data_IF_206359875824
#
_entry.id   IF_206359875824
#
_cell.length_a   1.000
_cell.length_b   1.000
_cell.length_c   1.000
_cell.angle_alpha   90.00
_cell.angle_beta   90.00
_cell.angle_gamma   90.00
#
_symmetry.space_group_name_H-M   'P 1'
#
loop_
_entity.id
_entity.type
_entity.pdbx_description
1 polymer ?
#
# COMPACT_ATOMS: atom_id res chain seq x y z
N UNK A 1 22.07 -9.15 -2.51
CA UNK A 1 20.45 -8.70 -1.57
C UNK A 1 20.66 -7.21 -1.82
N UNK A 2 21.00 -6.51 -2.46
CA UNK A 2 21.50 -5.06 -2.95
C UNK A 2 19.97 -4.28 -3.65
N UNK A 3 19.11 -5.56 -3.85
CA UNK A 3 17.38 -4.50 -4.69
C UNK A 3 16.59 -4.98 -3.45
N UNK A 4 16.56 -5.61 -1.96
CA UNK A 4 15.48 -6.27 -0.90
C UNK A 4 15.33 -5.27 -0.22
N UNK A 5 14.05 -4.39 -0.31
CA UNK A 5 13.97 -3.93 1.21
C UNK A 5 13.06 -4.94 2.23
N UNK A 6 13.59 -4.61 3.45
CA UNK A 6 12.70 -5.28 4.53
C UNK A 6 11.89 -4.38 5.38
N UNK A 7 10.82 -4.56 5.36
CA UNK A 7 9.59 -3.56 5.97
C UNK A 7 10.02 -4.41 7.42
N UNK A 8 10.50 -3.72 8.88
CA UNK A 8 10.80 -3.98 9.74
C UNK A 8 9.80 -3.37 10.70
N UNK A 9 8.63 -2.85 10.67
CA UNK A 9 7.69 -1.81 11.14
C UNK A 9 6.93 -2.77 12.05
N UNK A 10 6.63 -2.19 13.48
CA UNK A 10 5.93 -3.52 14.53
C UNK A 10 4.90 -4.07 13.95
N UNK A 11 4.13 -3.21 13.62
CA UNK A 11 3.19 -4.04 13.13
C UNK A 11 2.84 -5.02 12.13
N UNK A 12 3.77 -4.84 11.19
CA UNK A 12 3.65 -5.66 10.02
C UNK A 12 4.57 -6.76 10.75
N UNK A 13 6.05 -6.82 11.48
CA UNK A 13 6.31 -8.31 11.98
C UNK A 13 4.84 -8.77 13.26
N UNK A 14 4.31 -8.25 13.61
CA UNK A 14 3.04 -8.62 14.74
C UNK A 14 2.06 -9.09 13.81
N UNK A 15 1.49 -8.82 12.87
CA UNK A 15 0.22 -9.45 11.73
C UNK A 15 1.25 -10.15 11.03
N UNK A 16 2.06 -10.09 10.56
CA UNK A 16 3.13 -11.37 10.07
C UNK A 16 3.25 -12.66 10.84
N UNK A 17 3.48 -12.40 12.11
CA UNK A 17 3.20 -13.55 13.16
C UNK A 17 1.74 -14.27 13.47
N UNK A 18 0.53 -13.40 13.53
CA UNK A 18 -0.45 -14.20 13.73
C UNK A 18 -0.68 -14.78 12.12
N UNK A 19 -0.57 -14.14 11.34
CA UNK A 19 -0.38 -14.87 9.78
C UNK A 19 0.32 -15.92 9.63
N UNK A 20 1.25 -16.51 10.36
CA UNK A 20 1.91 -17.80 10.51
C UNK A 20 1.67 -18.48 11.21
N UNK A 21 0.39 -18.01 12.50
CA UNK A 21 0.08 -19.34 13.39
C UNK A 21 -1.15 -20.24 12.75
N UNK A 22 -0.66 -21.73 13.04
CA UNK A 22 -1.40 -22.47 12.29
C UNK A 22 -2.85 -22.75 12.62
N UNK A 23 -3.15 -22.10 13.76
CA UNK A 23 -4.22 -21.72 14.19
C UNK A 23 -5.45 -20.75 13.82
N UNK A 24 -4.79 -20.02 12.74
CA UNK A 24 -5.11 -18.70 12.38
C UNK A 24 -6.27 -19.25 11.09
N UNK A 25 -7.89 -18.63 11.51
CA UNK A 25 -8.73 -18.88 10.49
C UNK A 25 -8.67 -18.60 9.17
N UNK A 26 -9.49 -19.20 8.01
CA UNK A 26 -9.10 -18.73 6.74
C UNK A 26 -9.48 -17.45 6.66
N UNK A 27 -10.59 -16.72 7.25
CA UNK A 27 -11.13 -15.62 7.27
C UNK A 27 -10.17 -14.31 7.81
N UNK A 28 -9.37 -14.52 8.90
CA UNK A 28 -8.38 -13.76 9.71
C UNK A 28 -7.63 -13.98 8.70
N UNK A 29 -6.95 -14.86 8.23
CA UNK A 29 -5.66 -14.66 7.18
C UNK A 29 -5.73 -13.70 5.96
N UNK A 30 -7.12 -13.89 5.53
CA UNK A 30 -7.28 -12.77 4.39
C UNK A 30 -7.32 -11.51 4.80
N UNK A 31 -7.94 -11.31 5.76
CA UNK A 31 -7.97 -9.77 6.66
C UNK A 31 -6.66 -9.57 6.97
N UNK A 32 -5.48 -9.97 7.53
CA UNK A 32 -4.69 -10.20 7.77
C UNK A 32 -3.42 -9.90 6.67
N UNK A 33 -4.03 -10.39 5.38
CA UNK A 33 -3.12 -10.39 4.17
C UNK A 33 -3.48 -9.08 3.57
N UNK A 34 -5.08 -8.44 3.44
CA UNK A 34 -5.12 -6.95 2.98
C UNK A 34 -4.77 -6.00 3.67
N UNK A 35 -4.64 -5.98 5.33
CA UNK A 35 -4.10 -5.02 6.00
C UNK A 35 -2.27 -5.19 5.69
N UNK A 36 -1.23 -6.09 5.48
CA UNK A 36 -0.44 -6.27 5.68
C UNK A 36 0.27 -5.33 4.00
N UNK A 37 -0.19 -5.78 2.98
CA UNK A 37 -0.77 -5.54 1.71
C UNK A 37 -0.81 -3.46 1.44
N UNK A 38 -1.52 -3.46 2.40
CA UNK A 38 -1.97 -1.98 2.65
C UNK A 38 -0.16 -1.13 3.18
N UNK A 39 0.22 -1.85 4.31
CA UNK A 39 1.11 -1.31 4.81
C UNK A 39 2.43 -1.56 4.13
N UNK A 40 2.08 -2.34 3.33
CA UNK A 40 3.27 -2.79 2.33
C UNK A 40 3.42 -1.29 1.28
N UNK A 41 2.10 -1.22 1.16
CA UNK A 41 2.00 -0.48 -0.48
C UNK A 41 2.13 1.12 0.11
N UNK A 42 2.20 1.40 1.88
CA UNK A 42 2.62 2.60 1.91
C UNK A 42 4.33 2.72 1.84
N UNK A 43 4.74 1.65 2.16
CA UNK A 43 6.90 2.03 2.00
C UNK A 43 6.67 2.48 0.87
N UNK A 44 6.59 1.03 -0.06
CA UNK A 44 6.74 0.53 -1.90
C UNK A 44 6.20 2.30 -1.87
N UNK A 45 5.13 2.92 -2.07
CA UNK A 45 5.32 4.46 -2.94
C UNK A 45 6.03 6.05 -2.34
N UNK A 46 6.46 5.71 -0.91
CA UNK A 46 7.61 6.38 -0.22
C UNK A 46 8.09 7.18 -1.13
N UNK A 47 8.62 6.97 -2.33
CA UNK A 47 9.66 7.47 -3.43
C UNK A 47 8.81 8.53 -4.58
N UNK A 48 7.42 8.29 -4.58
CA UNK A 48 6.96 8.33 -5.28
C UNK A 48 7.29 9.70 -5.94
N UNK A 49 7.15 10.67 -7.50
CA UNK A 49 8.02 11.80 -7.61
C UNK A 49 6.05 12.28 -7.51
N UNK A 50 6.63 13.84 -7.08
CA UNK A 50 5.46 14.86 -6.74
C UNK A 50 5.58 15.83 -7.22
N UNK A 51 4.41 16.80 -8.05
CA UNK A 51 4.78 17.94 -8.92
C UNK A 51 3.75 18.92 -7.79
N UNK A 52 4.54 20.45 -7.87
CA UNK A 52 3.43 21.46 -7.38
C UNK A 52 2.43 22.05 -8.69
N UNK A 53 1.30 22.32 -7.92
CA UNK A 53 -0.23 22.59 -8.68
C UNK A 53 -0.49 24.22 -7.49
N UNK A 54 -0.89 25.07 -8.22
CA UNK A 54 -1.79 25.87 -7.56
C UNK A 54 -3.21 25.40 -7.25
N UNK A 55 -3.44 25.61 -5.86
CA UNK A 55 -4.98 25.22 -5.73
C UNK A 55 -5.52 26.36 -4.94
N UNK A 56 -6.97 26.93 -4.59
CA UNK A 56 -7.36 27.61 -4.11
C UNK A 56 -8.07 27.16 -2.64
N UNK A 57 -8.08 27.48 -1.64
CA UNK A 57 -8.47 27.01 -0.21
C UNK A 57 -9.47 28.30 0.12
N UNK A 58 -10.31 27.21 1.02
CA UNK A 58 -11.05 28.59 1.75
C UNK A 58 -10.92 29.67 2.19
N UNK A 59 -9.49 30.07 2.33
CA UNK A 59 -9.04 30.84 2.80
C UNK A 59 -7.85 31.96 1.88
N UNK A 60 -7.38 30.88 0.87
CA UNK A 60 -6.55 32.08 -0.10
C UNK A 60 -5.70 31.06 -0.71
N UNK A 61 -5.43 30.86 -2.07
CA UNK A 61 -4.43 30.70 -3.40
C UNK A 61 -3.19 29.80 -2.80
N UNK A 62 -3.00 28.51 -2.41
CA UNK A 62 -1.13 27.94 -2.78
C UNK A 62 -1.02 27.36 -3.34
N UNK A 63 0.35 27.20 -3.31
CA UNK A 63 1.04 25.94 -4.78
C UNK A 63 1.04 24.77 -3.59
N UNK A 64 0.42 23.39 -3.97
CA UNK A 64 0.60 22.06 -2.77
C UNK A 64 1.00 21.32 -4.01
N UNK A 65 2.02 20.06 -3.29
CA UNK A 65 1.78 19.01 -3.61
C UNK A 65 1.00 17.86 -4.21
N UNK A 66 0.98 17.24 -4.79
CA UNK A 66 0.51 15.89 -5.97
C UNK A 66 1.13 15.10 -6.43
N UNK A 67 0.97 14.23 -6.04
CA UNK A 67 1.98 12.90 -6.65
C UNK A 67 1.49 13.09 -8.34
N UNK A 68 2.93 13.20 -9.06
CA UNK A 68 3.18 13.24 -10.05
C UNK A 68 3.20 12.09 -11.20
N UNK A 69 2.70 12.21 -12.56
CA UNK A 69 2.80 10.96 -13.52
C UNK A 69 1.87 10.17 -13.55
N UNK A 70 1.74 9.53 -14.34
CA UNK A 70 0.34 8.06 -14.64
C UNK A 70 0.15 7.46 -13.93
N UNK A 71 -1.56 6.65 -13.81
CA UNK A 71 -2.03 5.61 -12.99
C UNK A 71 -1.04 4.41 -12.90
N UNK A 72 -0.69 4.22 -11.63
CA UNK A 72 0.01 2.97 -11.16
C UNK A 72 -0.58 1.60 -11.92
N UNK A 73 -0.04 0.39 -12.60
CA UNK A 73 -0.21 -0.42 -12.91
C UNK A 73 0.09 -1.98 -11.67
N UNK A 74 -1.51 -2.16 -10.93
CA UNK A 74 -1.11 -3.33 -10.16
C UNK A 74 -1.36 -4.87 -10.82
N UNK A 75 -0.42 -5.54 -10.67
CA UNK A 75 -0.74 -7.12 -11.33
C UNK A 75 -0.52 -7.94 -10.56
N UNK A 76 -2.07 -8.57 -9.99
CA UNK A 76 -1.86 -9.92 -9.02
C UNK A 76 -1.18 -10.85 -10.08
N UNK A 77 -0.41 -11.87 -9.52
CA UNK A 77 -0.43 -13.03 -9.45
C UNK A 77 -1.48 -14.12 -9.35
N UNK A 78 -2.31 -14.85 -9.71
CA UNK A 78 -3.13 -15.90 -9.42
C UNK A 78 -2.94 -16.98 -8.93
N UNK A 79 -3.45 -16.79 -8.22
CA UNK A 79 -5.07 -16.86 -6.92
C UNK A 79 -4.72 -15.94 -5.97
N UNK A 80 -3.99 -16.32 -5.04
CA UNK A 80 -3.00 -15.77 -3.83
C UNK A 80 -2.82 -14.47 -3.82
N UNK A 81 -2.56 -13.51 -5.16
CA UNK A 81 -2.38 -12.30 -5.46
C UNK A 81 -3.37 -11.42 -5.50
N UNK A 82 -4.61 -12.09 -5.36
CA UNK A 82 -6.03 -10.92 -5.59
C UNK A 82 -6.29 -10.53 -4.32
N UNK A 83 -5.70 -11.48 -2.78
CA UNK A 83 -6.33 -10.68 -1.39
C UNK A 83 -4.65 -9.32 -1.37
N UNK A 84 -3.70 -9.41 -2.22
CA UNK A 84 -3.30 -8.61 -1.73
C UNK A 84 -3.42 -7.31 -2.61
N UNK A 85 -3.89 -7.34 -3.78
CA UNK A 85 -4.01 -6.41 -4.82
C UNK A 85 -5.20 -5.56 -4.11
N UNK A 86 -6.01 -6.04 -3.49
CA UNK A 86 -7.34 -5.38 -2.87
C UNK A 86 -6.60 -4.04 -1.63
N UNK A 87 -5.61 -4.62 -1.20
CA UNK A 87 -5.06 -3.45 0.15
C UNK A 87 -4.49 -2.90 -0.77
N UNK A 88 -3.80 -2.92 -1.92
CA UNK A 88 -3.27 -1.77 -2.71
C UNK A 88 -4.14 -0.87 -3.15
N UNK A 89 -5.12 -1.52 -3.98
CA UNK A 89 -5.84 -0.86 -4.24
C UNK A 89 -6.72 0.22 -3.46
N UNK A 90 -6.97 -0.17 -2.09
CA UNK A 90 -7.52 0.61 -0.66
C UNK A 90 -6.31 2.04 -0.69
N UNK A 91 -5.23 1.92 -0.92
CA UNK A 91 -4.19 3.16 -0.87
C UNK A 91 -4.09 3.87 -2.12
N UNK A 92 -4.30 3.44 -3.00
CA UNK A 92 -4.31 3.87 -4.43
C UNK A 92 -5.65 3.51 -4.94
N UNK A 93 -6.68 4.15 -5.50
CA UNK A 93 -7.78 3.80 -6.02
C UNK A 93 -7.47 4.40 -7.85
N UNK A 94 -6.87 4.83 -7.62
CA UNK A 94 -6.58 5.32 -9.47
C UNK A 94 -5.80 4.49 -10.06
N UNK A 95 -5.05 3.27 -9.18
CA UNK A 95 -4.48 2.06 -9.88
C UNK A 95 -5.12 1.25 -10.42
N UNK A 96 -4.65 0.85 -11.75
CA UNK A 96 -5.57 -0.06 -12.77
C UNK A 96 -4.48 -1.35 -13.35
#
# INVERSE_FOLDING_TARGET
MENVVVIDHPLVQHKLTLMRDKNTGTKDFRMLLNELSTLMAYEVTRDLPMEEVDIETPVASMRARVLAGRKLGIVPILRAGLGMAEGVMELIPAAK
#
